data_IF_576247270494
#
_entry.id   IF_576247270494
#
_cell.length_a   1.000
_cell.length_b   1.000
_cell.length_c   1.000
_cell.angle_alpha   90.00
_cell.angle_beta   90.00
_cell.angle_gamma   90.00
#
_symmetry.space_group_name_H-M   'P 1'
#
loop_
_entity.id
_entity.type
_entity.pdbx_description
1 polymer ?
#
# COMPACT_ATOMS: atom_id res chain seq x y z
N UNK A 1 7.51 -27.84 13.53
CA UNK A 1 6.38 -27.24 12.48
C UNK A 1 7.81 -26.02 11.38
N UNK A 2 6.96 -25.48 10.36
CA UNK A 2 7.77 -24.80 9.75
C UNK A 2 7.21 -23.51 9.05
N UNK A 3 7.69 -22.57 9.28
CA UNK A 3 7.21 -20.75 9.18
C UNK A 3 7.95 -19.96 8.32
N UNK A 4 7.74 -19.68 6.88
CA UNK A 4 8.10 -18.97 5.96
C UNK A 4 7.26 -17.12 5.81
N UNK A 5 8.06 -16.64 5.95
CA UNK A 5 7.46 -14.79 6.18
C UNK A 5 7.56 -14.78 4.16
N UNK A 6 6.53 -14.07 3.87
CA UNK A 6 6.62 -13.11 2.40
C UNK A 6 6.46 -11.78 2.61
N UNK A 7 7.54 -10.94 2.59
CA UNK A 7 7.60 -9.70 2.33
C UNK A 7 6.75 -8.67 0.77
N UNK A 8 6.53 -8.40 1.00
CA UNK A 8 6.04 -7.24 -0.25
C UNK A 8 6.08 -5.72 0.12
N UNK A 9 7.32 -5.36 -0.02
CA UNK A 9 7.83 -4.03 0.13
C UNK A 9 6.97 -2.92 -0.31
N UNK A 10 6.49 -3.13 -1.48
CA UNK A 10 5.71 -1.86 -1.99
C UNK A 10 4.12 -1.20 -1.06
N UNK A 11 3.86 -2.91 -0.52
CA UNK A 11 2.90 -2.50 0.32
C UNK A 11 2.70 -2.41 2.02
N UNK A 12 4.35 -2.77 2.02
CA UNK A 12 4.80 -2.77 3.25
C UNK A 12 4.09 -4.24 4.30
N UNK A 13 3.66 -5.17 3.54
CA UNK A 13 2.58 -6.12 3.66
C UNK A 13 3.47 -7.48 3.95
N UNK A 14 2.90 -8.61 5.48
CA UNK A 14 3.81 -9.50 5.29
C UNK A 14 2.40 -10.78 5.23
N UNK A 15 3.04 -11.81 4.89
CA UNK A 15 2.15 -13.07 4.46
C UNK A 15 2.86 -14.55 5.03
N UNK A 16 2.13 -15.23 5.28
CA UNK A 16 2.87 -16.38 5.63
C UNK A 16 2.72 -17.78 5.65
N UNK A 17 3.48 -18.69 5.13
CA UNK A 17 3.28 -20.08 4.96
C UNK A 17 3.39 -20.49 6.41
N UNK A 18 2.70 -21.63 7.00
CA UNK A 18 2.82 -22.21 8.27
C UNK A 18 2.48 -23.76 8.35
N UNK A 19 3.61 -24.69 8.03
CA UNK A 19 3.19 -26.10 7.70
C UNK A 19 3.78 -27.30 8.68
N UNK A 20 2.98 -28.35 8.71
CA UNK A 20 3.50 -29.38 9.01
C UNK A 20 4.56 -30.45 8.40
N UNK A 21 5.48 -30.73 9.12
CA UNK A 21 7.04 -31.19 8.28
C UNK A 21 6.92 -32.57 8.29
N UNK A 22 5.94 -33.47 9.09
CA UNK A 22 5.37 -34.75 9.10
C UNK A 22 4.34 -35.25 8.06
N UNK A 23 3.64 -34.59 8.11
CA UNK A 23 1.89 -34.45 7.07
C UNK A 23 1.94 -33.71 6.03
N UNK A 24 3.08 -32.67 5.67
CA UNK A 24 2.94 -31.83 4.52
C UNK A 24 2.24 -31.16 4.00
N UNK A 25 1.24 -30.84 4.76
CA UNK A 25 -0.18 -30.17 5.08
C UNK A 25 0.95 -28.68 5.00
N UNK A 26 0.09 -27.47 4.72
CA UNK A 26 0.46 -26.39 5.03
C UNK A 26 -1.08 -25.39 5.18
N UNK A 27 -0.78 -24.25 5.60
CA UNK A 27 -1.65 -22.96 5.69
C UNK A 27 -0.89 -21.69 4.84
N UNK A 28 -1.53 -20.91 3.99
CA UNK A 28 -1.49 -19.14 4.09
C UNK A 28 -1.96 -18.79 4.78
N UNK A 29 -1.77 -17.73 5.82
CA UNK A 29 -2.40 -16.64 6.25
C UNK A 29 -1.84 -15.18 5.62
N UNK A 30 -3.17 -14.17 5.08
CA UNK A 30 -2.86 -13.34 4.66
C UNK A 30 -2.36 -13.56 3.12
N UNK A 31 -2.43 -13.94 2.34
CA UNK A 31 -1.91 -13.88 1.14
C UNK A 31 -2.20 -12.93 0.12
N UNK A 32 -0.97 -12.60 -0.55
CA UNK A 32 -1.12 -11.32 -1.25
C UNK A 32 -1.73 -12.35 -2.67
N UNK A 33 -2.43 -11.38 -3.40
CA UNK A 33 -3.11 -11.65 -4.52
C UNK A 33 -2.95 -12.47 -6.08
N UNK A 34 -1.16 -12.32 -6.19
CA UNK A 34 -0.29 -12.66 -7.00
C UNK A 34 0.16 -14.16 -6.26
N UNK A 35 -0.39 -15.14 -5.87
CA UNK A 35 -0.32 -16.30 -5.27
C UNK A 35 0.71 -17.78 -5.90
N UNK A 36 0.89 -17.42 -7.14
CA UNK A 36 2.68 -18.40 -7.40
C UNK A 36 3.59 -18.42 -6.42
N UNK A 37 3.74 -17.01 -5.94
CA UNK A 37 5.49 -17.38 -4.81
C UNK A 37 5.15 -18.34 -3.52
N UNK A 38 3.65 -18.78 -3.52
CA UNK A 38 3.24 -19.69 -2.54
C UNK A 38 3.36 -20.87 -2.66
N UNK A 39 2.90 -21.32 -3.85
CA UNK A 39 2.65 -22.80 -5.03
C UNK A 39 3.69 -22.78 -5.06
N UNK A 40 4.78 -21.96 -5.62
CA UNK A 40 5.65 -22.69 -5.85
C UNK A 40 6.80 -22.78 -4.74
N UNK A 41 7.12 -22.08 -3.89
CA UNK A 41 7.42 -22.35 -2.49
C UNK A 41 7.09 -23.51 -1.97
N UNK A 42 5.55 -23.72 -1.77
CA UNK A 42 5.30 -25.08 -1.18
C UNK A 42 5.56 -26.33 -2.17
N UNK A 43 5.72 -26.12 -3.22
CA UNK A 43 5.93 -27.13 -4.03
C UNK A 43 7.59 -27.68 -4.12
N UNK A 44 8.16 -26.68 -3.80
CA UNK A 44 9.78 -26.49 -3.65
C UNK A 44 9.66 -27.85 -2.39
N UNK A 45 9.44 -27.81 -1.06
CA UNK A 45 9.31 -27.80 0.06
C UNK A 45 8.66 -29.27 0.25
N UNK A 46 7.70 -29.42 -0.74
CA UNK A 46 7.00 -30.79 -0.87
C UNK A 46 5.91 -30.75 0.27
N UNK A 47 5.10 -29.57 0.53
CA UNK A 47 3.79 -29.21 0.74
C UNK A 47 2.64 -28.98 0.40
N UNK A 48 1.55 -29.35 0.56
CA UNK A 48 0.11 -29.30 -0.25
C UNK A 48 -0.31 -27.82 0.42
N UNK A 49 -0.59 -27.19 -0.09
CA UNK A 49 -1.67 -25.78 0.66
C UNK A 49 -2.77 -26.51 0.60
N UNK A 50 -3.88 -26.50 1.79
CA UNK A 50 -4.76 -26.94 2.06
C UNK A 50 -5.66 -25.79 2.60
N UNK A 51 -5.27 -24.94 3.37
CA UNK A 51 -5.40 -24.09 3.97
C UNK A 51 -4.96 -22.52 3.79
N UNK A 52 -5.85 -21.97 3.88
CA UNK A 52 -6.08 -20.06 3.77
C UNK A 52 -6.75 -19.52 4.60
N UNK A 53 -6.14 -18.89 5.01
CA UNK A 53 -7.14 -17.93 6.57
C UNK A 53 -6.66 -16.26 6.29
N UNK A 54 -7.85 -15.75 5.97
CA UNK A 54 -7.58 -14.76 6.50
C UNK A 54 -7.76 -13.85 7.90
N UNK A 55 -6.82 -13.03 8.44
CA UNK A 55 -6.82 -12.63 9.90
C UNK A 55 -8.22 -11.24 9.94
N UNK A 56 -8.77 -10.86 9.08
CA UNK A 56 -9.74 -9.55 8.70
C UNK A 56 -9.34 -9.43 7.01
N UNK A 57 -10.24 -8.75 6.64
CA UNK A 57 -10.36 -7.88 4.79
C UNK A 57 -9.62 -6.86 5.39
N UNK A 58 -8.78 -7.33 4.97
CA UNK A 58 -7.65 -6.20 4.32
C UNK A 58 -8.14 -4.85 3.44
N UNK A 59 -7.77 -3.49 3.71
CA UNK A 59 -7.97 -2.55 2.95
C UNK A 59 -7.51 -2.05 2.12
N UNK A 60 -5.78 -2.15 2.34
CA UNK A 60 -5.22 -1.84 1.69
C UNK A 60 -4.63 -2.79 0.47
N UNK A 61 -5.02 -3.78 0.43
CA UNK A 61 -4.75 -5.11 -0.96
C UNK A 61 -5.68 -5.84 -0.62
N UNK A 62 -6.15 -6.50 -2.26
CA UNK A 62 -7.04 -7.79 -2.47
C UNK A 62 -6.29 -8.90 -2.35
N UNK A 63 -6.52 -9.46 -1.32
CA UNK A 63 -5.74 -10.65 -0.64
C UNK A 63 -5.90 -12.15 -1.36
N UNK A 64 -5.17 -12.89 -1.62
CA UNK A 64 -5.46 -13.90 -2.72
C UNK A 64 -6.16 -15.25 -2.09
N UNK A 65 -6.90 -15.09 -1.32
CA UNK A 65 -7.75 -15.96 -0.52
C UNK A 65 -8.67 -16.82 -1.92
N UNK A 66 -9.19 -16.31 -2.79
CA UNK A 66 -10.06 -16.53 -3.76
C UNK A 66 -9.01 -17.27 -5.14
N UNK A 67 -7.92 -16.70 -5.64
CA UNK A 67 -6.74 -17.12 -6.63
C UNK A 67 -5.89 -18.89 -5.60
N UNK A 68 -5.92 -18.91 -4.40
CA UNK A 68 -5.65 -19.84 -3.62
C UNK A 68 -6.78 -21.43 -3.66
N UNK A 69 -7.87 -20.92 -3.64
CA UNK A 69 -8.92 -21.55 -3.12
C UNK A 69 -8.91 -22.59 -4.62
N UNK A 70 -9.24 -21.85 -5.95
CA UNK A 70 -9.35 -21.83 -7.52
C UNK A 70 -7.91 -22.38 -7.84
N UNK A 71 -6.97 -22.13 -7.44
CA UNK A 71 -5.69 -23.20 -8.67
C UNK A 71 -5.12 -24.08 -7.61
N UNK A 72 -5.35 -24.09 -6.06
CA UNK A 72 -5.43 -25.48 -5.30
C UNK A 72 -5.96 -25.95 -4.62
N UNK A 73 -7.26 -26.04 -4.59
CA UNK A 73 -8.26 -26.29 -4.22
C UNK A 73 -8.50 -26.39 -2.57
N UNK A 74 -7.89 -25.01 -2.17
CA UNK A 74 -7.62 -25.35 -0.43
C UNK A 74 -8.88 -24.51 -0.02
N UNK A 75 -9.02 -24.83 1.65
CA UNK A 75 -10.22 -24.68 2.36
C UNK A 75 -10.33 -22.48 2.44
N UNK A 76 -10.97 -21.59 2.25
CA UNK A 76 -10.94 -20.56 2.90
C UNK A 76 -11.64 -20.40 4.15
N UNK A 77 -10.57 -19.71 5.11
CA UNK A 77 -10.95 -19.62 6.86
C UNK A 77 -11.05 -17.97 7.40
N UNK A 78 -11.78 -17.36 7.63
CA UNK A 78 -12.70 -16.50 8.27
C UNK A 78 -12.98 -16.20 9.76
N UNK A 79 -12.68 -15.33 10.45
CA UNK A 79 -13.58 -14.84 11.94
C UNK A 79 -14.57 -15.22 11.47
N UNK A 80 -15.51 -15.60 13.01
CA UNK A 80 -17.32 -15.99 13.07
C UNK A 80 -17.82 -14.79 12.34
N UNK A 81 -17.16 -13.40 12.60
CA UNK A 81 -18.19 -12.29 12.28
C UNK A 81 -18.09 -11.60 11.00
N UNK A 82 -17.09 -12.40 10.26
CA UNK A 82 -17.39 -12.20 8.41
C UNK A 82 -18.20 -12.76 7.73
N UNK A 83 -18.53 -11.59 6.75
CA UNK A 83 -19.77 -11.73 6.31
C UNK A 83 -19.72 -11.82 4.48
N UNK A 84 -19.49 -12.83 3.69
CA UNK A 84 -18.86 -12.79 2.43
C UNK A 84 -19.66 -13.36 1.24
N UNK A 85 -19.52 -13.07 -0.14
CA UNK A 85 -20.32 -13.23 -1.28
C UNK A 85 -19.62 -15.10 -1.60
N UNK A 86 -18.90 -15.60 -0.82
CA UNK A 86 -18.03 -16.29 -1.16
C UNK A 86 -17.81 -16.99 -0.50
N UNK A 87 -18.48 -18.52 -0.82
CA UNK A 87 -18.12 -19.78 0.92
C UNK A 87 -16.76 -19.43 1.68
N UNK A 88 -16.56 -19.77 2.87
CA UNK A 88 -15.64 -20.09 3.70
C UNK A 88 -16.33 -20.62 4.90
N UNK A 89 -14.85 -21.36 5.55
CA UNK A 89 -15.35 -22.18 6.82
C UNK A 89 -15.30 -20.98 7.90
N UNK A 90 -16.36 -21.14 8.57
CA UNK A 90 -16.46 -20.08 10.13
C UNK A 90 -15.05 -20.59 11.12
N UNK A 91 -14.46 -19.42 11.32
CA UNK A 91 -13.66 -19.71 12.92
C UNK A 91 -14.24 -18.76 13.77
N UNK A 92 -14.73 -19.85 15.23
CA UNK A 92 -15.19 -19.19 16.09
C UNK A 92 -14.56 -19.05 17.14
N UNK A 93 -14.26 -18.36 18.67
CA UNK A 93 -13.40 -18.16 19.34
C UNK A 93 -12.50 -19.74 19.73
N UNK A 94 -11.45 -20.04 19.80
CA UNK A 94 -10.59 -21.20 20.13
C UNK A 94 -10.95 -22.13 18.77
N UNK A 95 -11.43 -22.17 17.55
CA UNK A 95 -11.41 -23.11 16.60
C UNK A 95 -10.00 -23.65 16.19
N UNK A 96 -10.17 -24.79 15.96
CA UNK A 96 -8.91 -25.79 15.93
C UNK A 96 -8.45 -25.89 14.23
N UNK A 97 -7.72 -25.67 13.33
CA UNK A 97 -7.40 -26.20 11.88
C UNK A 97 -6.06 -27.05 12.31
N UNK A 98 -5.83 -28.37 12.37
CA UNK A 98 -4.78 -29.53 12.73
C UNK A 98 -4.27 -30.02 11.62
N UNK A 99 -2.78 -29.52 11.18
CA UNK A 99 -2.11 -29.87 10.19
C UNK A 99 -1.18 -30.89 10.25
N UNK A 100 -1.53 -31.33 11.45
CA UNK A 100 -0.57 -32.48 11.71
C UNK A 100 0.05 -32.51 13.58
N UNK A 101 1.46 -32.66 13.33
CA UNK A 101 2.28 -31.93 14.68
C UNK A 101 2.11 -30.27 14.69
N UNK A 102 2.04 -29.89 14.11
CA UNK A 102 1.75 -28.31 14.11
C UNK A 102 -0.22 -28.32 13.85
N UNK A 103 -0.74 -27.04 14.77
CA UNK A 103 -1.68 -27.14 15.39
C UNK A 103 -2.01 -25.48 14.57
N UNK A 104 -2.78 -24.79 14.48
CA UNK A 104 -3.33 -23.56 14.04
C UNK A 104 -4.83 -23.44 15.15
N UNK A 105 -4.95 -22.28 16.02
CA UNK A 105 -6.45 -21.82 16.78
C UNK A 105 -6.24 -20.58 16.34
N UNK A 106 -7.68 -20.19 16.28
CA UNK A 106 -8.15 -19.24 15.94
C UNK A 106 -8.25 -18.41 17.30
N UNK A 107 -8.06 -16.93 17.37
CA UNK A 107 -8.02 -15.78 18.99
C UNK A 107 -9.02 -14.92 17.84
N UNK A 108 -10.33 -14.84 18.57
CA UNK A 108 -11.18 -13.44 17.77
C UNK A 108 -9.83 -12.49 18.75
N UNK A 109 -9.70 -11.41 18.05
CA UNK A 109 -9.35 -10.22 18.21
C UNK A 109 -9.85 -8.76 17.37
N UNK A 110 -11.22 -8.58 17.70
CA UNK A 110 -11.75 -7.44 17.37
C UNK A 110 -11.02 -6.33 17.59
N UNK A 111 -11.14 -5.30 16.61
CA UNK A 111 -10.40 -3.71 16.94
C UNK A 111 -10.14 -2.68 15.50
N UNK A 112 -9.19 -3.41 14.83
CA UNK A 112 -8.40 -2.78 13.71
C UNK A 112 -9.83 -3.56 12.63
N UNK A 113 -10.43 -4.06 13.06
CA UNK A 113 -11.98 -4.58 11.92
C UNK A 113 -12.57 -5.49 13.15
N UNK A 114 -14.08 -5.12 12.79
CA UNK A 114 -15.04 -6.37 14.04
C UNK A 114 -14.84 -7.83 13.53
N UNK A 115 -14.13 -8.40 12.45
CA UNK A 115 -14.58 -10.10 12.04
C UNK A 115 -12.84 -10.09 12.65
N UNK A 116 -11.68 -8.99 12.97
CA UNK A 116 -10.76 -9.60 13.18
C UNK A 116 -10.13 -10.93 13.98
N UNK A 117 -9.24 -11.76 13.77
CA UNK A 117 -8.53 -12.72 14.48
C UNK A 117 -7.04 -12.91 14.17
N UNK A 118 -6.94 -13.06 15.32
CA UNK A 118 -5.14 -13.65 15.51
C UNK A 118 -5.30 -15.04 15.42
N UNK A 119 -3.90 -15.86 14.22
CA UNK A 119 -3.83 -17.03 14.46
C UNK A 119 -3.04 -17.13 15.18
N UNK A 120 -3.27 -18.34 16.01
CA UNK A 120 -1.78 -19.20 17.63
C UNK A 120 -1.40 -20.25 16.55
N UNK A 121 -0.22 -20.11 16.43
CA UNK A 121 0.86 -21.92 15.89
C UNK A 121 0.68 -22.09 17.05
N UNK A 122 0.72 -23.61 17.33
CA UNK A 122 1.56 -24.58 18.02
C UNK A 122 2.21 -25.54 17.57
N UNK A 123 3.65 -25.77 18.31
CA UNK A 123 4.06 -27.08 17.73
C UNK A 123 4.17 -28.18 18.86
N UNK A 124 3.12 -29.07 18.66
CA UNK A 124 2.88 -30.06 19.44
C UNK A 124 4.09 -30.85 20.04
N UNK A 125 5.16 -31.10 19.68
CA UNK A 125 6.41 -31.88 20.15
C UNK A 125 6.98 -31.07 20.82
N UNK A 126 7.27 -29.77 20.55
CA UNK A 126 8.01 -29.01 21.66
C UNK A 126 6.90 -28.77 22.72
N UNK A 127 5.81 -27.97 22.36
CA UNK A 127 5.24 -27.88 23.73
C UNK A 127 3.34 -27.29 22.88
N UNK A 128 2.90 -28.63 23.70
CA UNK A 128 1.48 -28.27 22.92
C UNK A 128 0.33 -27.54 23.62
N UNK A 129 0.91 -27.04 25.08
CA UNK A 129 -0.50 -26.28 25.79
C UNK A 129 0.44 -24.60 25.34
N UNK A 130 1.22 -24.40 24.65
CA UNK A 130 1.65 -22.83 24.82
C UNK A 130 1.38 -22.43 23.29
N UNK A 131 1.32 -21.47 22.62
CA UNK A 131 1.79 -20.97 21.24
C UNK A 131 3.32 -20.66 20.97
N UNK A 132 3.52 -20.87 19.95
CA UNK A 132 5.17 -21.30 19.45
C UNK A 132 5.44 -19.56 19.19
N UNK A 133 4.26 -19.24 18.24
CA UNK A 133 4.26 -18.07 17.74
C UNK A 133 2.25 -17.35 17.03
N UNK A 134 1.94 -16.13 17.06
CA UNK A 134 1.24 -15.93 16.77
C UNK A 134 1.17 -14.62 16.01
N UNK A 135 0.40 -15.05 14.57
CA UNK A 135 0.14 -14.20 13.37
C UNK A 135 -1.06 -13.33 13.56
N UNK A 136 -0.74 -12.05 14.00
CA UNK A 136 -2.08 -10.94 14.50
C UNK A 136 -2.84 -10.23 13.68
N UNK A 137 -2.45 -10.28 11.98
CA UNK A 137 -3.08 -9.82 11.74
C UNK A 137 -2.49 -7.68 11.45
N UNK A 138 -3.86 -7.26 12.09
CA UNK A 138 -3.70 -6.10 12.54
C UNK A 138 -4.21 -5.23 13.51
N UNK A 139 -4.41 -6.66 14.35
CA UNK A 139 -4.30 -6.66 16.11
C UNK A 139 -3.38 -5.98 16.64
N UNK A 140 -1.99 -6.41 16.07
CA UNK A 140 -1.05 -5.88 16.74
C UNK A 140 0.40 -6.32 15.92
N UNK A 141 0.94 -5.02 15.87
CA UNK A 141 2.69 -4.46 15.22
C UNK A 141 3.83 -4.60 16.06
N UNK A 142 4.50 -4.72 15.51
CA UNK A 142 5.76 -3.81 15.92
C UNK A 142 5.85 -3.20 16.79
N UNK A 143 5.68 -2.37 17.48
CA UNK A 143 6.02 -1.40 18.09
C UNK A 143 4.53 -0.21 18.50
N UNK A 144 3.56 -0.85 17.73
CA UNK A 144 2.87 -0.41 17.92
C UNK A 144 1.13 -1.37 17.42
N UNK A 145 0.00 -1.11 17.35
CA UNK A 145 -1.29 -1.12 17.04
C UNK A 145 -2.02 -0.94 16.15
N UNK A 146 -3.07 -1.32 15.39
CA UNK A 146 -3.70 -1.70 14.40
C UNK A 146 -4.78 -0.26 14.43
N UNK A 147 -4.95 0.27 12.97
CA UNK A 147 -5.64 1.74 13.12
C UNK A 147 -7.15 1.48 13.64
N UNK A 148 -7.68 1.90 14.56
CA UNK A 148 -9.58 1.35 14.65
C UNK A 148 -10.42 2.50 13.47
N UNK A 149 -9.88 2.99 12.86
CA UNK A 149 -10.54 4.47 12.06
C UNK A 149 -11.20 4.07 10.58
N UNK A 150 -10.18 2.87 10.04
CA UNK A 150 -10.61 2.90 8.34
C UNK A 150 -11.77 1.90 8.30
N UNK A 151 -12.58 1.17 8.96
CA UNK A 151 -14.08 0.89 9.19
C UNK A 151 -15.11 1.37 9.71
N UNK A 152 -14.91 3.25 9.76
CA UNK A 152 -16.34 4.15 10.33
C UNK A 152 -16.79 4.14 8.97
N UNK A 153 -16.67 4.29 7.90
CA UNK A 153 -17.58 4.12 6.89
C UNK A 153 -18.85 3.18 6.48
N UNK A 154 -18.42 2.07 7.21
CA UNK A 154 -19.50 0.90 7.46
C UNK A 154 -20.41 0.68 8.58
N UNK A 155 -20.08 1.48 8.90
CA UNK A 155 -21.18 1.59 10.65
C UNK A 155 -20.85 1.41 11.79
N UNK A 156 -19.51 1.25 11.72
CA UNK A 156 -18.88 1.12 12.99
C UNK A 156 -17.87 2.07 13.60
N UNK A 157 -18.16 2.75 14.73
CA UNK A 157 -17.53 4.30 15.06
C UNK A 157 -15.62 3.77 15.66
N UNK A 158 -14.99 4.34 15.07
CA UNK A 158 -13.32 4.56 15.79
C UNK A 158 -13.39 4.43 17.28
N UNK A 159 -14.47 4.85 18.36
CA UNK A 159 -14.38 4.21 19.35
C UNK A 159 -14.42 3.14 19.85
N UNK A 160 -15.53 2.67 18.98
CA UNK A 160 -16.17 1.07 19.27
C UNK A 160 -15.02 0.33 19.07
N UNK A 161 -14.42 0.33 17.87
CA UNK A 161 -13.43 -0.19 17.30
C UNK A 161 -12.29 -0.39 18.45
N UNK A 162 -11.65 0.84 18.28
CA UNK A 162 -10.65 1.34 19.99
C UNK A 162 -10.78 0.40 21.05
N UNK A 163 -12.28 0.50 21.49
CA UNK A 163 -12.58 -0.07 22.89
C UNK A 163 -12.84 -1.85 22.98
N UNK A 164 -12.95 -1.90 21.54
CA UNK A 164 -13.02 -3.45 21.19
C UNK A 164 -11.37 -4.09 21.15
N UNK A 165 -10.75 -3.10 20.53
CA UNK A 165 -8.85 -3.60 20.28
C UNK A 165 -8.29 -3.79 21.64
N UNK A 166 -8.81 -2.46 22.63
CA UNK A 166 -8.25 -2.37 23.87
C UNK A 166 -8.61 -4.06 24.73
N UNK A 167 -9.91 -4.39 24.80
CA UNK A 167 -10.36 -5.37 25.32
C UNK A 167 -9.70 -6.69 24.49
N UNK A 168 -9.41 -6.72 23.20
CA UNK A 168 -8.41 -8.25 22.46
C UNK A 168 -7.05 -7.89 23.20
N UNK A 169 -6.70 -6.99 23.14
CA UNK A 169 -4.98 -6.92 23.71
C UNK A 169 -5.27 -7.52 25.16
N UNK A 170 -6.01 -6.78 26.19
CA UNK A 170 -5.83 -6.39 27.81
C UNK A 170 -5.87 -8.06 27.74
N UNK A 171 -7.03 -8.70 27.27
CA UNK A 171 -8.23 -10.05 28.16
C UNK A 171 -7.31 -10.85 27.50
N UNK A 172 -6.75 -11.02 26.31
CA UNK A 172 -6.71 -12.40 25.25
C UNK A 172 -5.20 -12.73 24.96
N UNK A 173 -4.38 -10.90 24.60
CA UNK A 173 -3.58 -11.15 23.55
C UNK A 173 -2.40 -11.24 24.75
N UNK A 174 -2.32 -10.18 25.91
CA UNK A 174 -1.55 -9.99 26.84
C UNK A 174 -1.71 -11.51 28.12
N UNK A 175 -2.55 -12.32 27.65
CA UNK A 175 -2.57 -12.92 28.73
C UNK A 175 -1.40 -14.73 28.31
N UNK A 176 -0.97 -14.63 27.00
CA UNK A 176 -0.02 -15.42 26.12
C UNK A 176 1.12 -15.22 26.65
N UNK A 177 2.34 -16.18 26.59
CA UNK A 177 3.14 -16.45 27.18
C UNK A 177 4.50 -15.38 26.61
N UNK A 178 5.40 -14.75 27.45
CA UNK A 178 6.29 -13.85 27.02
C UNK A 178 7.16 -14.27 25.97
N UNK A 179 7.79 -15.59 25.61
CA UNK A 179 8.23 -16.61 24.32
C UNK A 179 7.11 -16.49 23.24
N UNK A 180 6.10 -16.24 23.37
CA UNK A 180 5.19 -16.24 22.08
C UNK A 180 5.86 -15.48 20.79
N UNK A 181 5.94 -15.71 19.83
CA UNK A 181 6.38 -15.22 18.76
C UNK A 181 5.28 -14.26 18.37
N UNK A 182 5.34 -12.92 17.58
CA UNK A 182 4.58 -11.73 16.90
C UNK A 182 4.71 -11.87 15.51
N UNK A 183 4.19 -12.26 14.71
CA UNK A 183 3.90 -12.18 13.52
C UNK A 183 3.13 -11.18 12.83
N UNK A 184 3.59 -10.00 12.34
CA UNK A 184 2.09 -8.76 11.96
C UNK A 184 1.79 -8.39 10.57
N UNK A 185 0.86 -8.35 10.40
CA UNK A 185 0.68 -8.48 8.99
C UNK A 185 0.87 -7.14 8.21
N UNK A 186 1.94 -6.47 8.94
CA UNK A 186 2.38 -4.97 8.38
C UNK A 186 3.62 -4.91 9.13
N UNK A 187 4.64 -4.31 8.32
CA UNK A 187 6.20 -3.41 8.69
C UNK A 187 5.91 -2.10 8.72
N UNK A 188 7.40 -1.99 8.59
CA UNK A 188 7.12 0.34 8.31
C UNK A 188 7.04 0.47 7.49
N UNK A 189 6.21 1.75 7.19
CA UNK A 189 5.85 2.37 6.42
C UNK A 189 4.46 1.50 5.63
N UNK A 190 3.57 1.05 6.75
CA UNK A 190 2.33 0.54 5.99
C UNK A 190 1.72 2.15 6.91
N UNK A 191 0.67 2.29 6.33
CA UNK A 191 -0.51 3.39 6.21
C UNK A 191 -1.58 2.34 7.71
N UNK A 192 -1.74 1.14 7.81
CA UNK A 192 -2.48 0.77 8.80
C UNK A 192 -2.02 0.85 10.07
N UNK A 193 -1.26 1.92 10.36
CA UNK A 193 -0.31 2.28 11.97
C UNK A 193 0.20 3.47 11.74
N UNK A 194 0.73 4.18 12.68
CA UNK A 194 1.60 5.28 12.83
C UNK A 194 2.79 5.04 13.26
N UNK A 195 3.16 3.78 14.04
CA UNK A 195 4.65 3.70 14.36
C UNK A 195 5.61 2.45 14.18
N UNK A 196 5.14 1.34 12.99
CA UNK A 196 5.70 0.34 12.97
C UNK A 196 7.30 0.27 13.16
N UNK A 197 7.54 -0.88 13.78
CA UNK A 197 9.28 -0.41 13.26
C UNK A 197 9.47 -1.48 12.54
N UNK A 198 10.92 -1.28 12.09
CA UNK A 198 11.88 -2.19 11.20
C UNK A 198 12.15 -3.39 11.59
N UNK A 199 11.59 -4.14 12.82
CA UNK A 199 12.02 -5.60 13.17
C UNK A 199 10.82 -6.29 12.28
N UNK A 200 11.29 -7.41 11.69
CA UNK A 200 10.57 -8.26 10.95
C UNK A 200 9.85 -9.81 11.99
N UNK A 201 10.09 -9.53 13.25
CA UNK A 201 9.79 -10.37 14.03
C UNK A 201 10.22 -10.30 15.57
N UNK A 202 9.05 -10.51 16.58
CA UNK A 202 9.51 -9.76 17.89
C UNK A 202 8.92 -11.27 19.15
N UNK A 203 9.08 -10.55 20.46
CA UNK A 203 8.49 -11.63 21.36
C UNK A 203 7.64 -10.54 21.77
N UNK A 204 6.54 -11.29 22.26
CA UNK A 204 5.20 -10.68 23.41
C UNK A 204 5.62 -10.10 24.50
N UNK A 205 6.80 -10.41 25.24
CA UNK A 205 7.74 -10.15 26.31
C UNK A 205 8.14 -8.82 25.77
N UNK A 206 8.78 -8.46 24.72
CA UNK A 206 10.01 -7.87 24.29
C UNK A 206 8.13 -6.22 24.14
N UNK A 207 7.07 -6.95 23.09
CA UNK A 207 6.58 -5.98 22.96
C UNK A 207 5.78 -5.10 23.98
N UNK A 208 5.39 -6.08 25.39
CA UNK A 208 4.79 -5.57 26.54
C UNK A 208 5.75 -4.32 27.44
N UNK A 209 7.18 -4.33 26.83
CA UNK A 209 7.96 -3.13 27.25
C UNK A 209 8.35 -2.25 26.51
N UNK A 210 8.06 -2.46 24.95
CA UNK A 210 8.37 -1.47 24.32
C UNK A 210 7.41 -0.67 23.70
N UNK A 211 6.20 -1.55 23.13
CA UNK A 211 4.73 -1.41 22.73
C UNK A 211 4.41 0.03 23.70
N UNK A 212 4.36 1.16 23.11
CA UNK A 212 3.58 2.20 23.80
C UNK A 212 1.91 1.74 23.75
N UNK A 213 1.46 0.86 23.24
CA UNK A 213 -0.13 0.57 23.17
C UNK A 213 -0.51 -0.47 24.16
N UNK A 214 0.54 -0.98 24.66
CA UNK A 214 0.36 -2.37 25.71
C UNK A 214 0.98 -1.75 27.14
N UNK A 215 1.13 -0.53 27.22
CA UNK A 215 1.55 -0.07 28.55
C UNK A 215 0.48 0.09 29.43
N UNK A 216 0.38 -0.07 30.42
CA UNK A 216 -0.90 0.16 31.70
C UNK A 216 -1.38 1.74 31.55
N UNK A 217 -2.85 1.18 31.38
CA UNK A 217 -3.48 2.97 30.61
C UNK A 217 -4.92 2.01 30.76
N UNK A 218 -5.86 3.52 30.99
CA UNK A 218 -7.25 2.89 31.21
C UNK A 218 -7.62 2.76 29.85
N UNK A 219 -9.21 1.90 29.58
CA UNK A 219 -9.78 2.26 28.08
C UNK A 219 -9.54 3.22 27.60
N UNK A 220 -10.52 4.39 28.03
CA UNK A 220 -10.17 5.90 27.45
C UNK A 220 -8.97 6.55 27.37
N UNK A 221 -8.04 6.61 28.18
CA UNK A 221 -6.61 7.20 27.81
C UNK A 221 -6.23 6.28 26.53
N UNK A 222 -6.56 4.98 26.42
CA UNK A 222 -6.26 3.93 25.23
C UNK A 222 -6.61 4.38 23.86
N UNK A 223 -8.20 4.46 24.05
CA UNK A 223 -9.29 5.25 22.76
C UNK A 223 -8.51 6.06 23.06
N UNK A 224 -8.17 7.70 23.40
CA UNK A 224 -7.53 8.81 23.01
C UNK A 224 -6.72 8.36 22.13
N UNK A 225 -5.59 7.61 22.90
CA UNK A 225 -4.04 7.72 22.10
C UNK A 225 -4.06 6.75 20.93
N UNK A 226 -4.78 6.12 20.51
CA UNK A 226 -4.98 5.36 19.28
C UNK A 226 -5.36 6.22 18.10
N UNK A 227 -6.85 6.31 18.66
CA UNK A 227 -7.54 7.71 17.45
C UNK A 227 -7.07 8.66 17.37
N UNK A 228 -5.77 9.39 17.90
CA UNK A 228 -5.29 10.82 17.52
C UNK A 228 -3.98 10.34 16.75
N UNK A 229 -3.93 11.70 15.84
CA UNK A 229 -3.00 11.52 14.76
C UNK A 229 -2.61 10.46 14.22
N UNK A 230 -3.74 9.75 13.88
CA UNK A 230 -3.94 8.91 12.24
C UNK A 230 -3.89 9.37 11.27
N UNK A 231 -2.90 9.04 9.79
CA UNK A 231 -2.67 9.47 8.65
C UNK A 231 -3.95 9.43 8.07
N UNK A 232 -4.24 10.13 7.16
CA UNK A 232 -4.93 10.00 6.16
C UNK A 232 -5.48 8.77 6.00
N UNK A 233 -6.49 7.90 6.03
CA UNK A 233 -6.33 6.83 4.72
C UNK A 233 -7.04 7.00 3.32
N UNK A 234 -5.85 6.56 2.80
CA UNK A 234 -6.03 6.37 0.96
C UNK A 234 -7.53 5.94 0.91
N UNK A 235 -8.45 6.54 -0.26
CA UNK A 235 -9.39 6.53 -0.72
C UNK A 235 -9.70 5.11 -1.13
N UNK A 236 -9.11 4.70 -1.20
CA UNK A 236 -8.93 3.08 -2.24
C UNK A 236 -9.45 2.29 -0.54
N UNK A 237 -9.17 2.64 0.42
CA UNK A 237 -8.98 1.91 1.51
C UNK A 237 -10.45 0.92 1.43
N UNK A 238 -11.53 1.74 1.48
CA UNK A 238 -12.54 1.10 1.67
C UNK A 238 -13.24 0.46 0.49
N UNK A 239 -12.97 1.16 -0.54
CA UNK A 239 -13.39 0.07 -1.62
C UNK A 239 -12.86 -1.58 -1.76
N UNK A 240 -11.33 -1.52 -1.17
CA UNK A 240 -10.64 -2.58 -1.68
C UNK A 240 -11.30 -3.76 -0.33
N UNK A 241 -11.49 -3.07 0.50
CA UNK A 241 -12.53 -4.00 1.94
C UNK A 241 -13.62 -4.65 1.84
N UNK A 242 -14.41 -3.88 0.88
CA UNK A 242 -15.46 -4.21 0.19
C UNK A 242 -15.36 -5.62 -0.94
N UNK A 243 -14.51 -5.10 -1.54
CA UNK A 243 -14.12 -6.08 -2.80
C UNK A 243 -13.49 -7.27 -2.33
N UNK A 244 -12.95 -7.23 -0.91
CA UNK A 244 -12.61 -8.70 -0.41
C UNK A 244 -13.79 -9.66 0.14
N UNK A 245 -14.91 -9.15 0.56
CA UNK A 245 -15.99 -9.41 0.71
C UNK A 245 -16.36 -10.39 -0.57
N UNK A 246 -16.29 -9.96 -1.52
CA UNK A 246 -17.05 -9.81 -3.09
C UNK A 246 -16.48 -10.70 -4.02
N UNK A 247 -17.37 -11.57 -4.62
CA UNK A 247 -16.95 -12.46 -5.54
C UNK A 247 -16.35 -11.53 -6.68
N UNK A 248 -15.32 -12.14 -7.11
CA UNK A 248 -14.72 -11.12 -8.01
C UNK A 248 -13.76 -11.82 -8.83
N UNK A 249 -13.33 -11.28 -10.23
CA UNK A 249 -12.60 -12.45 -10.90
C UNK A 249 -10.98 -12.58 -10.33
N UNK A 250 -10.75 -13.51 -10.54
CA UNK A 250 -9.61 -13.80 -10.02
C UNK A 250 -8.34 -12.76 -11.23
N UNK A 251 -6.87 -13.27 -10.50
CA UNK A 251 -5.68 -12.20 -11.17
C UNK A 251 -5.48 -12.64 -12.00
N UNK A 252 -5.89 -14.09 -12.38
CA UNK A 252 -5.18 -14.65 -13.81
C UNK A 252 -6.25 -14.19 -14.91
N UNK A 253 -7.48 -13.65 -14.58
CA UNK A 253 -8.58 -13.52 -15.44
C UNK A 253 -8.33 -12.11 -15.84
N UNK A 254 -7.72 -11.30 -14.46
CA UNK A 254 -7.50 -9.94 -14.78
C UNK A 254 -6.64 -9.99 -15.88
N UNK A 255 -4.86 -10.43 -15.48
CA UNK A 255 -4.31 -10.39 -16.62
C UNK A 255 -4.59 -10.47 -17.49
N UNK A 256 -5.25 -11.71 -18.08
CA UNK A 256 -5.47 -12.08 -19.36
C UNK A 256 -6.47 -11.36 -20.17
N UNK A 257 -7.70 -10.88 -19.53
CA UNK A 257 -8.08 -9.61 -20.48
C UNK A 257 -7.43 -8.45 -20.47
N UNK A 258 -6.29 -8.39 -19.75
CA UNK A 258 -5.79 -6.65 -19.48
C UNK A 258 -4.67 -6.62 -20.67
N UNK A 259 -3.86 -7.86 -21.02
CA UNK A 259 -2.81 -8.03 -21.71
C UNK A 259 -2.88 -7.91 -22.76
N UNK A 260 -3.29 -6.46 -23.76
CA UNK A 260 -3.87 -6.25 -24.81
C UNK A 260 -3.27 -5.22 -25.50
N UNK A 261 -2.43 -5.45 -26.32
CA UNK A 261 -1.06 -4.39 -27.71
C UNK A 261 -2.30 -3.62 -27.96
N UNK A 262 -2.16 -2.35 -28.26
CA UNK A 262 -3.12 -1.29 -28.50
C UNK A 262 -2.05 -0.18 -29.58
N UNK A 263 -2.67 -0.47 -30.83
CA UNK A 263 -2.26 0.65 -31.79
C UNK A 263 -2.25 2.36 -31.16
N UNK A 264 -1.79 3.21 -31.95
CA UNK A 264 -1.58 4.65 -31.41
C UNK A 264 -3.13 5.38 -31.59
N UNK A 265 -3.21 5.14 -32.79
CA UNK A 265 -5.06 5.79 -32.74
C UNK A 265 -6.27 5.34 -32.19
N UNK A 266 -5.95 3.74 -32.10
CA UNK A 266 -6.91 3.29 -31.00
C UNK A 266 -6.50 3.80 -29.43
N UNK A 267 -5.41 3.94 -28.79
CA UNK A 267 -4.92 4.41 -27.90
C UNK A 267 -5.65 5.95 -27.67
N UNK A 268 -5.67 6.97 -28.48
CA UNK A 268 -6.02 8.46 -28.95
C UNK A 268 -7.10 8.66 -28.94
N UNK A 269 -8.13 7.30 -29.38
CA UNK A 269 -9.37 7.35 -29.72
C UNK A 269 -10.15 6.56 -27.85
N UNK A 270 -9.74 5.72 -27.53
CA UNK A 270 -10.00 5.70 -26.11
C UNK A 270 -9.38 7.01 -24.93
N UNK A 271 -8.68 7.12 -25.32
CA UNK A 271 -8.09 8.07 -24.38
C UNK A 271 -9.79 9.53 -24.64
N UNK A 272 -9.45 9.99 -26.02
CA UNK A 272 -10.62 11.05 -26.48
C UNK A 272 -11.93 10.47 -25.42
N UNK A 273 -12.24 9.31 -25.37
CA UNK A 273 -13.97 8.79 -25.00
C UNK A 273 -13.84 8.67 -23.64
N UNK A 274 -12.26 9.39 -22.99
CA UNK A 274 -12.74 9.37 -21.37
C UNK A 274 -11.61 8.14 -20.62
N UNK A 275 -11.17 7.45 -21.45
CA UNK A 275 -10.10 6.46 -20.62
C UNK A 275 -8.99 6.86 -20.00
N UNK A 276 -8.93 6.51 -18.48
CA UNK A 276 -7.64 7.01 -17.63
C UNK A 276 -6.44 6.55 -18.33
N UNK A 277 -5.41 7.39 -18.97
CA UNK A 277 -3.88 6.86 -19.61
C UNK A 277 -2.78 7.03 -18.75
N UNK A 278 -2.45 6.12 -17.73
CA UNK A 278 -0.99 6.09 -16.85
C UNK A 278 0.25 5.95 -17.74
N UNK A 279 1.31 6.51 -17.22
CA UNK A 279 2.64 6.46 -17.30
C UNK A 279 3.16 5.86 -16.61
N UNK A 280 3.80 4.85 -16.45
CA UNK A 280 4.42 4.01 -15.39
C UNK A 280 6.09 4.68 -15.21
N UNK A 281 6.43 5.00 -16.56
CA UNK A 281 8.09 5.14 -16.12
C UNK A 281 8.49 6.24 -15.40
N UNK A 282 9.94 5.62 -15.54
CA UNK A 282 10.26 7.02 -14.43
C UNK A 282 10.54 8.52 -14.73
N UNK A 283 10.08 9.59 -13.84
CA UNK A 283 10.05 11.03 -14.07
C UNK A 283 11.15 11.35 -15.15
N UNK A 284 11.95 10.88 -15.22
CA UNK A 284 13.09 11.82 -15.96
C UNK A 284 12.36 11.47 -17.36
N UNK A 285 12.36 10.40 -17.70
CA UNK A 285 11.36 10.05 -19.25
C UNK A 285 10.45 10.15 -19.22
N UNK A 286 9.32 10.80 -18.68
CA UNK A 286 8.32 10.92 -18.57
C UNK A 286 8.89 12.36 -18.90
N UNK A 287 9.30 13.29 -17.78
CA UNK A 287 9.27 14.32 -18.12
C UNK A 287 10.11 14.85 -20.48
N UNK A 288 10.86 14.06 -20.53
CA UNK A 288 11.52 14.26 -21.44
C UNK A 288 10.87 14.15 -22.96
N UNK A 289 9.12 13.13 -22.62
CA UNK A 289 8.31 12.48 -24.00
C UNK A 289 7.60 11.92 -23.30
N UNK A 290 5.86 12.21 -23.00
CA UNK A 290 5.21 11.13 -22.89
C UNK A 290 4.02 11.51 -23.82
N UNK A 291 2.90 10.70 -23.84
CA UNK A 291 1.43 11.05 -24.25
C UNK A 291 0.47 12.40 -24.14
N UNK A 292 0.10 12.85 -24.60
CA UNK A 292 -0.44 13.90 -23.72
C UNK A 292 -1.35 13.53 -23.12
N UNK A 293 -1.71 14.41 -22.04
CA UNK A 293 -3.11 13.89 -21.20
C UNK A 293 -2.70 12.41 -20.05
N UNK A 294 -1.79 11.98 -19.98
CA UNK A 294 -1.16 10.80 -19.47
C UNK A 294 -0.74 11.23 -17.56
N UNK A 295 -0.92 10.40 -17.10
CA UNK A 295 -0.77 10.73 -15.58
C UNK A 295 0.18 9.49 -15.11
N UNK A 296 1.81 10.34 -14.93
CA UNK A 296 2.77 9.58 -14.51
C UNK A 296 2.88 9.26 -13.38
N UNK A 297 2.52 7.65 -12.85
CA UNK A 297 2.96 7.18 -11.82
C UNK A 297 3.74 6.07 -11.75
N UNK A 298 4.94 6.58 -11.83
CA UNK A 298 6.29 5.80 -11.55
C UNK A 298 5.86 4.19 -11.14
N UNK A 299 6.32 3.26 -11.85
CA UNK A 299 6.45 2.01 -11.28
C UNK A 299 7.32 1.56 -10.04
N UNK A 300 8.27 2.38 -10.01
CA UNK A 300 9.42 2.01 -8.92
C UNK A 300 9.34 2.61 -7.89
N UNK A 301 8.06 3.53 -7.73
CA UNK A 301 7.98 4.36 -6.02
C UNK A 301 6.78 3.51 -5.75
N UNK A 302 5.81 4.40 -4.86
CA UNK A 302 4.57 3.74 -4.14
C UNK A 302 3.89 3.90 -4.69
N UNK A 303 3.77 3.21 -6.29
CA UNK A 303 2.95 2.83 -7.24
C UNK A 303 1.47 2.21 -6.95
N UNK A 304 1.03 1.66 -6.35
CA UNK A 304 -0.07 1.43 -5.65
C UNK A 304 -0.86 2.41 -4.95
N UNK A 305 -0.05 2.93 -3.64
CA UNK A 305 -0.99 3.73 -2.97
C UNK A 305 -1.03 4.96 -3.72
N UNK A 306 -0.41 5.77 -4.69
CA UNK A 306 -0.42 6.47 -5.37
C UNK A 306 -1.88 6.31 -6.75
N UNK A 307 -1.84 5.11 -7.25
CA UNK A 307 -2.39 4.79 -8.27
C UNK A 307 -3.63 4.40 -7.98
N UNK A 308 -3.83 3.47 -6.41
CA UNK A 308 -5.21 4.10 -5.56
C UNK A 308 -5.85 5.20 -5.03
N UNK A 309 -5.24 6.21 -4.97
CA UNK A 309 -5.11 7.38 -4.50
C UNK A 309 -6.09 8.26 -5.47
N UNK A 310 -5.51 8.15 -6.55
CA UNK A 310 -5.72 9.55 -7.99
C UNK A 310 -6.45 8.62 -8.92
N UNK A 311 -6.50 7.31 -9.37
CA UNK A 311 -6.93 6.85 -9.87
C UNK A 311 -9.04 6.61 -9.75
N UNK A 312 -9.42 6.86 -10.93
CA UNK A 312 -11.06 6.46 -10.48
C UNK A 312 -11.18 4.89 -10.91
N UNK A 313 -11.42 3.92 -9.97
CA UNK A 313 -11.67 2.61 -10.18
C UNK A 313 -13.08 2.37 -10.74
N UNK A 314 -14.18 3.32 -11.50
CA UNK A 314 -15.15 2.82 -12.65
C UNK A 314 -14.89 3.58 -14.01
N UNK A 315 -13.69 4.07 -13.82
CA UNK A 315 -12.98 4.95 -15.33
C UNK A 315 -12.16 3.67 -15.55
N UNK A 316 -12.10 2.97 -17.05
CA UNK A 316 -10.86 2.10 -17.54
C UNK A 316 -9.89 2.61 -17.55
N UNK A 317 -8.67 2.02 -17.39
CA UNK A 317 -6.99 2.27 -17.17
C UNK A 317 -6.74 1.96 -18.66
N UNK A 318 -5.35 2.69 -19.25
CA UNK A 318 -4.40 2.44 -20.50
C UNK A 318 -3.00 2.49 -19.82
N UNK A 319 -2.61 1.34 -20.29
CA UNK A 319 -1.32 1.77 -19.96
C UNK A 319 -0.10 2.22 -20.99
N UNK A 320 1.05 2.95 -20.13
CA UNK A 320 2.11 3.58 -21.01
C UNK A 320 3.24 3.18 -20.56
N UNK A 321 4.18 2.03 -20.77
CA UNK A 321 5.25 1.45 -20.07
C UNK A 321 6.26 0.70 -21.02
N UNK A 322 7.59 0.13 -20.34
CA UNK A 322 8.12 -0.60 -21.37
C UNK A 322 7.64 -1.98 -21.18
N UNK A 323 7.20 -2.35 -22.16
CA UNK A 323 6.78 -3.86 -23.19
C UNK A 323 7.54 -4.83 -22.44
N UNK A 324 8.35 -4.87 -21.84
CA UNK A 324 8.71 -6.16 -20.61
C UNK A 324 8.33 -5.94 -19.18
N UNK A 325 7.37 -4.60 -19.00
CA UNK A 325 6.85 -4.42 -17.45
C UNK A 325 5.26 -4.19 -17.56
N UNK A 326 4.69 -4.36 -18.33
CA UNK A 326 3.25 -4.25 -18.62
C UNK A 326 2.49 -5.10 -17.70
N UNK A 327 3.06 -6.44 -17.93
CA UNK A 327 2.23 -7.14 -17.16
C UNK A 327 2.44 -6.88 -15.59
N UNK A 328 3.93 -7.02 -15.07
CA UNK A 328 4.07 -5.92 -13.66
C UNK A 328 3.03 -5.14 -13.22
N UNK A 329 3.16 -4.29 -13.94
CA UNK A 329 1.67 -2.87 -14.35
C UNK A 329 0.25 -3.40 -13.48
N UNK A 330 0.14 -4.40 -14.66
CA UNK A 330 -1.27 -4.86 -14.40
C UNK A 330 -1.66 -5.76 -13.23
N UNK A 331 -0.48 -6.56 -12.76
CA UNK A 331 -0.57 -7.38 -11.34
C UNK A 331 -0.81 -6.38 -10.57
N UNK A 332 0.12 -4.86 -10.40
CA UNK A 332 0.09 -4.07 -9.28
C UNK A 332 -0.88 -3.30 -9.44
N UNK A 333 -1.77 -2.84 -10.23
CA UNK A 333 -3.34 -2.46 -10.40
C UNK A 333 -4.04 -3.65 -10.13
N UNK A 334 -3.78 -4.90 -10.36
CA UNK A 334 -5.03 -6.18 -9.65
C UNK A 334 -4.73 -6.07 -8.65
N UNK A 335 -3.53 -5.84 -7.73
CA UNK A 335 -3.67 -6.15 -6.07
C UNK A 335 -4.04 -4.99 -5.46
N UNK A 336 -4.36 -3.91 -6.08
CA UNK A 336 -5.05 -2.75 -5.55
C UNK A 336 -6.41 -2.98 -5.91
N UNK A 337 -7.14 -3.62 -6.31
CA UNK A 337 -8.70 -4.05 -6.92
C UNK A 337 -8.90 -2.92 -8.29
N UNK A 338 -7.86 -2.95 -9.13
CA UNK A 338 -8.21 -2.04 -10.53
C UNK A 338 -8.27 -3.53 -11.49
N UNK A 339 -9.37 -4.25 -11.86
CA UNK A 339 -9.92 -4.93 -13.16
C UNK A 339 -9.92 -4.29 -14.14
N UNK A 340 -10.54 -3.18 -14.35
CA UNK A 340 -10.69 -2.79 -15.68
C UNK A 340 -9.48 -2.08 -16.67
N UNK A 341 -8.31 -2.91 -17.02
CA UNK A 341 -7.60 -2.35 -17.83
C UNK A 341 -7.54 -2.51 -19.30
N UNK A 342 -7.93 -1.66 -19.85
CA UNK A 342 -8.41 -2.17 -21.10
C UNK A 342 -7.20 -2.58 -22.63
N UNK A 343 -6.18 -2.50 -22.06
CA UNK A 343 -4.25 -2.47 -22.94
C UNK A 343 -3.43 -1.68 -21.97
N UNK A 344 -2.22 -1.89 -23.30
CA UNK A 344 -1.43 -0.92 -23.17
C UNK A 344 -0.81 -0.44 -24.70
N UNK A 345 -0.44 0.85 -24.84
CA UNK A 345 0.51 1.15 -25.50
C UNK A 345 1.37 0.23 -26.55
N UNK A 346 0.95 -0.20 -27.62
CA UNK A 346 1.97 -0.83 -28.45
C UNK A 346 3.48 -0.50 -28.79
N UNK A 347 4.25 -1.02 -28.10
CA UNK A 347 6.12 -0.52 -28.41
C UNK A 347 6.22 0.85 -27.62
N UNK A 348 4.88 1.24 -26.07
CA UNK A 348 5.44 2.04 -25.54
C UNK A 348 5.25 3.33 -26.45
N UNK A 349 6.30 4.44 -26.34
CA UNK A 349 7.22 5.42 -26.59
C UNK A 349 7.01 5.62 -27.78
N UNK A 350 7.97 4.48 -28.41
CA UNK A 350 8.47 4.26 -29.99
C UNK A 350 7.42 4.66 -30.62
N UNK A 351 6.35 3.99 -30.37
CA UNK A 351 4.96 4.05 -31.40
C UNK A 351 4.67 5.66 -31.77
N UNK A 352 5.04 6.59 -30.70
CA UNK A 352 4.37 7.81 -31.08
C UNK A 352 5.65 8.29 -32.13
N UNK A 353 6.66 8.16 -32.46
CA UNK A 353 7.58 8.61 -32.84
C UNK A 353 7.05 9.55 -34.22
N UNK A 354 5.97 9.31 -35.16
CA UNK A 354 5.54 9.59 -36.47
C UNK A 354 3.68 10.56 -35.75
N UNK A 355 3.59 10.08 -34.73
CA UNK A 355 2.30 11.03 -34.00
C UNK A 355 3.50 12.17 -33.31
N UNK A 356 4.13 12.76 -33.70
CA UNK A 356 4.34 14.27 -32.60
C UNK A 356 3.50 14.73 -32.20
N UNK A 357 2.18 15.14 -32.58
CA UNK A 357 1.20 16.23 -32.15
C UNK A 357 0.52 15.49 -31.02
N UNK A 358 1.03 14.17 -30.94
CA UNK A 358 0.76 13.14 -29.31
C UNK A 358 1.32 13.62 -28.69
N UNK A 359 2.76 13.96 -28.54
CA UNK A 359 3.71 13.95 -27.43
C UNK A 359 3.85 15.01 -26.75
N UNK A 360 3.82 15.55 -25.40
CA UNK A 360 4.06 16.39 -24.65
C UNK A 360 5.30 16.26 -24.08
N UNK A 361 5.78 17.37 -23.13
CA UNK A 361 6.58 17.32 -22.38
C UNK A 361 6.60 18.56 -20.67
N UNK A 362 7.06 17.50 -19.43
CA UNK A 362 7.16 18.40 -18.58
C UNK A 362 8.55 19.00 -18.27
N UNK A 363 7.92 20.29 -18.13
CA UNK A 363 9.44 21.54 -18.32
C UNK A 363 10.01 21.01 -16.75
N UNK A 364 11.55 20.55 -15.94
CA UNK A 364 12.05 20.97 -15.33
C UNK A 364 13.37 21.55 -14.92
N UNK A 365 13.36 22.02 -13.77
CA UNK A 365 14.24 23.18 -13.13
C UNK A 365 15.31 22.53 -12.28
N UNK A 366 16.17 22.66 -12.04
CA UNK A 366 17.19 22.75 -10.66
C UNK A 366 17.24 23.41 -9.52
N UNK A 367 17.28 23.28 -8.20
CA UNK A 367 17.54 23.90 -7.15
C UNK A 367 17.95 25.73 -7.67
N UNK A 368 19.41 25.17 -8.18
CA UNK A 368 20.28 26.58 -8.52
C UNK A 368 19.11 27.04 -9.42
N UNK A 369 18.90 26.93 -10.59
CA UNK A 369 17.99 28.08 -11.42
C UNK A 369 16.89 28.61 -11.07
N UNK A 370 16.55 28.19 -10.18
CA UNK A 370 15.03 28.75 -10.17
C UNK A 370 15.03 30.36 -9.67
N UNK A 371 16.23 30.81 -8.62
CA UNK A 371 16.25 32.33 -8.76
C UNK A 371 17.18 33.41 -9.76
N UNK A 372 16.98 32.19 -11.02
CA UNK A 372 17.27 32.78 -12.25
C UNK A 372 16.27 32.77 -12.89
N UNK A 373 15.04 32.81 -12.73
CA UNK A 373 13.68 33.42 -13.30
C UNK A 373 13.33 34.53 -12.82
N UNK A 374 12.90 34.74 -14.41
CA UNK A 374 12.34 36.73 -14.29
C UNK A 374 11.24 36.80 -14.09
N UNK A 375 10.03 36.76 -12.98
CA UNK A 375 8.80 37.01 -13.11
C UNK A 375 8.43 36.68 -11.85
N UNK A 376 6.75 36.37 -11.69
CA UNK A 376 6.03 35.54 -10.94
C UNK A 376 6.53 34.28 -10.27
N UNK A 377 7.01 33.66 -9.35
CA UNK A 377 7.42 32.15 -9.17
C UNK A 377 6.39 31.77 -7.92
N UNK A 378 6.01 30.66 -8.01
CA UNK A 378 4.88 30.18 -6.69
C UNK A 378 5.53 28.81 -6.95
N UNK A 379 5.90 28.39 -5.93
CA UNK A 379 6.62 27.18 -5.18
C UNK A 379 5.46 26.18 -4.41
N UNK A 380 5.14 25.33 -4.84
CA UNK A 380 4.14 24.56 -4.36
C UNK A 380 4.61 22.90 -3.87
N UNK A 381 4.60 22.96 -2.75
CA UNK A 381 4.95 21.95 -1.78
C UNK A 381 3.89 20.92 -1.78
N UNK A 382 4.37 19.57 -2.39
CA UNK A 382 3.06 18.82 -2.32
C UNK A 382 3.69 17.70 -1.67
N UNK A 383 4.51 18.01 -0.65
CA UNK A 383 4.61 16.59 0.69
C UNK A 383 3.76 16.81 2.22
N UNK A 384 3.48 16.10 2.73
CA UNK A 384 2.43 16.16 4.03
C UNK A 384 2.64 17.54 4.56
N UNK A 385 1.65 17.79 5.13
CA UNK A 385 1.76 18.98 6.00
C UNK A 385 2.58 18.77 6.80
N UNK A 386 2.53 17.54 7.79
CA UNK A 386 4.00 17.43 8.60
C UNK A 386 5.14 17.51 7.98
N UNK A 387 5.38 16.91 7.12
CA UNK A 387 6.69 16.93 6.28
C UNK A 387 7.08 18.58 5.94
N UNK A 388 5.99 19.33 5.81
CA UNK A 388 6.07 20.89 5.47
C UNK A 388 6.54 21.49 7.02
N UNK A 389 5.72 21.17 7.92
CA UNK A 389 6.18 21.36 9.21
C UNK A 389 7.79 21.27 9.56
N UNK A 390 8.09 20.01 9.73
CA UNK A 390 9.25 19.76 9.25
C UNK A 390 10.52 20.30 8.92
N UNK A 391 10.31 20.97 7.93
CA UNK A 391 11.15 21.92 6.96
C UNK A 391 10.33 22.08 5.64
N UNK A 392 10.57 23.27 5.16
CA UNK A 392 10.02 23.19 4.04
C UNK A 392 11.19 25.04 2.97
N UNK A 393 11.01 24.56 1.98
CA UNK A 393 11.51 26.06 1.06
C UNK A 393 10.65 27.30 1.61
N UNK A 394 11.54 28.69 2.10
CA UNK A 394 10.49 29.50 2.06
C UNK A 394 10.02 30.79 1.31
N UNK A 395 9.01 30.05 1.39
CA UNK A 395 7.95 30.85 1.06
C UNK A 395 6.59 29.89 -0.32
N UNK A 396 6.75 28.96 -0.09
CA UNK A 396 6.04 27.62 -0.42
C UNK A 396 5.07 27.66 0.20
N UNK A 397 3.48 27.50 -0.76
CA UNK A 397 2.22 26.92 -0.27
C UNK A 397 2.68 25.08 -0.46
N UNK A 398 2.09 24.94 0.66
CA UNK A 398 1.84 23.54 0.95
C UNK A 398 0.44 22.81 0.62
N UNK A 399 0.36 21.83 -0.59
CA UNK A 399 -0.78 21.63 -1.24
C UNK A 399 -0.73 20.02 -1.07
N UNK A 400 -1.12 19.22 -0.43
CA UNK A 400 -0.64 17.64 -0.41
C UNK A 400 -0.56 17.13 -1.64
N UNK A 401 -0.25 16.30 -2.44
CA UNK A 401 -0.87 15.85 -3.01
C UNK A 401 -2.29 14.56 -3.43
N UNK A 402 -2.51 14.50 -2.38
CA UNK A 402 -3.54 13.67 -1.78
C UNK A 402 -4.91 14.99 -2.14
N UNK A 403 -4.26 15.62 -1.96
CA UNK A 403 -5.16 17.21 -2.30
C UNK A 403 -5.31 17.35 -3.01
N UNK A 404 -4.51 17.59 -4.38
CA UNK A 404 -4.13 18.10 -5.08
C UNK A 404 -5.23 18.45 -6.55
N UNK A 405 -5.62 17.29 -6.21
CA UNK A 405 -7.28 17.58 -7.57
C UNK A 405 -8.22 18.33 -6.82
N UNK A 406 -8.42 18.58 -5.89
CA UNK A 406 -9.58 19.36 -4.95
C UNK A 406 -8.83 21.01 -4.60
N UNK A 407 -7.65 21.29 -4.94
CA UNK A 407 -7.39 22.01 -4.44
C UNK A 407 -6.64 23.24 -5.60
N UNK A 408 -6.92 22.38 -6.87
CA UNK A 408 -5.94 23.23 -8.45
C UNK A 408 -6.51 24.73 -8.52
N UNK A 409 -7.26 24.98 -7.46
CA UNK A 409 -7.99 26.56 -8.29
C UNK A 409 -7.15 27.47 -7.00
N UNK A 410 -6.21 26.63 -5.84
CA UNK A 410 -5.48 27.12 -5.48
C UNK A 410 -3.83 27.94 -5.90
N UNK A 411 -3.72 27.19 -7.37
CA UNK A 411 -2.53 27.17 -8.03
C UNK A 411 -2.88 28.59 -9.11
N UNK A 412 -1.98 29.14 -9.01
CA UNK A 412 -2.03 30.07 -10.23
C UNK A 412 -1.99 29.97 -11.58
N UNK A 413 -2.61 30.79 -12.42
CA UNK A 413 -2.52 30.26 -13.70
C UNK A 413 -1.59 30.80 -14.81
N UNK A 414 -0.96 31.81 -14.45
CA UNK A 414 0.40 32.35 -14.71
C UNK A 414 1.60 33.02 -14.18
N UNK A 415 2.46 32.94 -14.44
CA UNK A 415 3.79 33.07 -13.79
C UNK A 415 4.17 31.59 -13.92
N UNK A 416 5.28 31.17 -13.24
CA UNK A 416 5.97 30.08 -12.87
C UNK A 416 5.70 29.39 -11.56
N UNK A 417 5.04 28.14 -11.77
CA UNK A 417 4.59 26.94 -10.87
C UNK A 417 5.80 26.17 -11.05
N UNK A 418 6.01 26.04 -9.43
CA UNK A 418 7.32 25.10 -9.60
C UNK A 418 6.96 24.48 -8.78
N UNK A 419 6.31 23.01 -8.68
CA UNK A 419 6.07 21.75 -8.28
C UNK A 419 7.26 20.85 -7.58
N UNK A 420 7.10 21.01 -6.14
CA UNK A 420 8.19 19.87 -5.51
C UNK A 420 7.51 18.99 -4.98
N UNK A 421 8.53 17.43 -4.77
CA UNK A 421 8.14 16.94 -3.41
C UNK A 421 9.39 16.24 -2.77
N UNK A 422 9.67 15.62 -1.70
CA UNK A 422 11.13 15.31 -0.97
C UNK A 422 12.33 14.84 -1.92
N UNK A 423 12.04 14.10 -3.08
CA UNK A 423 12.91 13.76 -4.13
C UNK A 423 12.62 13.74 -5.47
N UNK A 424 11.26 13.95 -5.93
CA UNK A 424 11.17 14.03 -7.63
C UNK A 424 9.63 12.69 -8.02
N UNK A 425 9.85 12.21 -7.46
CA UNK A 425 8.66 11.62 -7.75
C UNK A 425 7.39 11.86 -7.55
N UNK A 426 6.99 12.18 -6.27
CA UNK A 426 5.58 12.50 -5.81
C UNK A 426 5.34 14.06 -6.99
N UNK A 427 6.35 14.90 -7.50
CA UNK A 427 6.00 16.37 -7.60
C UNK A 427 5.96 16.06 -9.23
N UNK A 428 6.71 14.54 -10.05
CA UNK A 428 6.46 14.73 -11.12
C UNK A 428 4.95 13.80 -11.39
N UNK A 429 3.83 12.97 -10.26
CA UNK A 429 2.87 12.59 -10.90
C UNK A 429 1.92 13.66 -10.48
N UNK A 430 2.06 15.19 -9.57
CA UNK A 430 1.58 16.74 -9.33
C UNK A 430 1.64 17.35 -10.94
N UNK A 431 2.92 17.50 -11.72
CA UNK A 431 2.98 18.36 -12.60
C UNK A 431 2.22 17.55 -13.80
N UNK A 432 2.34 15.89 -13.87
CA UNK A 432 1.08 15.44 -14.51
C UNK A 432 0.02 15.55 -14.37
N UNK A 433 -0.62 15.96 -13.43
CA UNK A 433 -2.31 15.97 -12.96
C UNK A 433 -2.50 17.31 -13.50
N UNK A 434 -1.61 18.51 -12.88
CA UNK A 434 -1.65 19.95 -13.40
C UNK A 434 -1.96 20.26 -14.95
N UNK A 435 -0.98 19.61 -15.72
CA UNK A 435 -0.63 19.74 -17.33
C UNK A 435 -1.59 18.45 -17.75
N UNK A 436 -2.42 17.82 -17.40
CA UNK A 436 -3.72 17.22 -17.48
C UNK A 436 -5.06 17.86 -17.50
N UNK A 437 -5.25 18.70 -16.59
CA UNK A 437 -5.53 20.00 -16.21
C UNK A 437 -6.08 21.05 -17.04
N UNK A 438 -4.77 21.31 -17.80
CA UNK A 438 -4.96 22.27 -18.44
C UNK A 438 -3.65 23.56 -18.22
N UNK A 439 -2.73 23.11 -17.26
CA UNK A 439 -1.78 24.08 -16.54
C UNK A 439 -0.46 23.73 -17.37
N UNK A 440 0.04 24.93 -18.02
CA UNK A 440 1.19 24.92 -18.90
C UNK A 440 2.29 25.39 -18.21
N UNK A 441 2.18 26.27 -17.55
CA UNK A 441 3.18 26.90 -16.69
C UNK A 441 3.71 25.90 -15.36
N UNK A 442 3.80 24.83 -15.67
CA UNK A 442 3.84 23.76 -13.90
C UNK A 442 5.63 23.78 -14.61
N UNK A 443 6.07 23.55 -13.20
CA UNK A 443 8.22 22.82 -13.68
C UNK A 443 7.82 21.85 -12.51
N UNK A 444 8.63 20.85 -12.85
CA UNK A 444 9.20 20.18 -11.26
C UNK A 444 10.88 20.32 -11.52
N UNK A 445 10.54 20.06 -9.91
CA UNK A 445 11.94 20.67 -8.86
C UNK A 445 12.76 19.47 -9.10
N UNK A 446 13.53 19.18 -10.04
CA UNK A 446 14.35 17.89 -10.06
C UNK A 446 15.25 17.64 -8.75
N UNK A 447 15.16 16.70 -8.13
CA UNK A 447 15.60 16.00 -6.63
C UNK A 447 15.09 16.52 -5.55
N UNK A 448 13.77 17.54 -5.68
CA UNK A 448 13.06 18.52 -4.83
C UNK A 448 13.55 18.79 -3.65
N UNK A 449 12.89 19.00 -2.83
CA UNK A 449 13.45 19.60 -1.35
C UNK A 449 14.64 18.87 -0.55
N UNK A 450 15.00 17.94 -1.09
CA UNK A 450 16.25 17.14 -0.57
C UNK A 450 17.90 17.87 -1.79
N UNK A 451 17.37 18.37 -2.72
CA UNK A 451 18.62 19.22 -3.95
C UNK A 451 18.58 20.46 -3.61
N UNK A 452 17.18 21.22 -2.72
CA UNK A 452 17.29 22.06 -2.23
C UNK A 452 18.16 22.18 -1.11
N UNK A 453 17.80 21.98 0.04
CA UNK A 453 18.56 22.25 1.02
C UNK A 453 19.93 21.48 0.78
N UNK A 454 20.51 20.69 0.13
CA UNK A 454 22.06 20.66 -0.40
C UNK A 454 22.45 21.92 -1.17
N UNK A 455 21.82 22.22 -1.97
CA UNK A 455 22.31 23.75 -2.74
C UNK A 455 22.59 24.53 -1.75
N UNK A 456 21.65 25.16 -0.78
CA UNK A 456 21.63 26.01 0.57
C UNK A 456 22.83 25.96 1.10
N UNK A 457 23.00 24.26 1.56
CA UNK A 457 24.38 24.22 2.33
C UNK A 457 25.86 24.24 1.76
N UNK A 458 25.70 23.65 0.71
CA UNK A 458 27.34 23.95 0.04
C UNK A 458 27.52 26.03 0.19
N UNK A 459 26.33 26.33 -0.35
CA UNK A 459 26.27 28.34 -0.37
C UNK A 459 26.68 28.94 1.01
N UNK A 460 26.48 28.46 2.00
CA UNK A 460 26.57 28.55 3.21
C UNK A 460 28.29 28.22 3.73
N UNK A 461 28.38 26.78 3.42
CA UNK A 461 29.75 26.33 3.90
C UNK A 461 31.38 27.29 2.97
N UNK A 462 30.81 28.07 1.38
CA UNK A 462 31.48 28.92 1.15
C UNK A 462 32.20 29.99 1.36
N UNK A 463 30.99 30.39 1.80
CA UNK A 463 30.65 32.02 2.54
C UNK A 463 31.22 32.35 4.07
N UNK A 464 31.29 30.91 5.10
CA UNK A 464 32.11 30.68 5.94
C UNK A 464 33.42 30.58 5.73
N UNK A 465 34.46 29.94 4.82
CA UNK A 465 35.65 29.54 4.82
C UNK A 465 36.22 30.79 3.79
N UNK A 466 35.90 31.90 3.38
CA UNK A 466 36.57 33.44 3.34
C UNK A 466 36.85 34.23 4.60
N UNK A 467 35.98 33.75 5.93
CA UNK A 467 36.43 34.89 6.71
C UNK A 467 37.52 34.40 7.84
N UNK A 468 38.50 33.66 7.19
CA UNK A 468 39.28 33.56 8.21
C UNK A 468 40.49 33.68 8.42
#
# INVERSE_FOLDING_TARGET
MFIQRYYLECLSHASYMVADQRTKVAAIIDPRRDVDIYINDAKSHGFEIKHVILTHFHADFIAGHIELRDRVNSNVYLGARAKAEFNFESLDDGSVIELGDTRLQAMETPGHTPEGITVLAFDKIVDPNNPYAMFTGDTLFLGDVGRPDLFASIGVTAYELAGMLYESLQNKILKLPDETLVYPAHGAGSLCGKGLSNETVSTLGKQRLHNYALQPMTKDDFITLITADQPEAPAYFGYDAVLNQKKRPTLDEVVKKSMKSLDVNTVHSLQKSGVQVIDVREAADFAGAHLCDSLNIGIDGRFANWAGTLLNKDIPILIVAEVNRVEEVVVRLGRIGFHNVKGYLENGMESLKEHTNLISKTQRISATTINELKGEVTIVDIRSEKEWEDGHIKGSVNIPLNSLANRIAEIPESGYVIVHCQGGYRSMIAASLLEKEGRRNVFDLAGGYQAWVTTKQSTNTSVNQIKN
#
